data_IF_971701191034
#
_entry.id   IF_971701191034
#
_cell.length_a   1.000
_cell.length_b   1.000
_cell.length_c   1.000
_cell.angle_alpha   90.00
_cell.angle_beta   90.00
_cell.angle_gamma   90.00
#
_symmetry.space_group_name_H-M   'P 1'
#
loop_
_entity.id
_entity.type
_entity.pdbx_description
1 polymer ?
#
# COMPACT_ATOMS: atom_id res chain seq x y z
N UNK A 1 -2.25 15.96 -8.26
CA UNK A 1 -2.72 14.60 -8.05
C UNK A 1 -4.01 14.11 -8.37
N UNK A 2 -4.18 13.58 -9.65
CA UNK A 2 -5.41 12.88 -9.81
C UNK A 2 -5.49 11.84 -8.29
N UNK A 3 -6.75 11.36 -7.45
CA UNK A 3 -6.93 10.27 -7.15
C UNK A 3 -6.93 9.06 -7.54
N UNK A 4 -6.25 8.47 -7.32
CA UNK A 4 -5.80 7.13 -7.86
C UNK A 4 -6.92 5.73 -7.49
N UNK A 5 -6.97 4.73 -8.46
CA UNK A 5 -8.11 4.34 -8.30
C UNK A 5 -7.57 2.94 -7.67
N UNK A 6 -8.23 2.96 -6.20
CA UNK A 6 -7.40 1.47 -5.74
C UNK A 6 -8.35 0.16 -5.72
N UNK A 7 -7.97 -1.13 -6.30
CA UNK A 7 -8.52 -2.13 -6.56
C UNK A 7 -8.39 -2.64 -4.87
N UNK A 8 -8.93 -3.67 -4.69
CA UNK A 8 -8.72 -4.12 -3.60
C UNK A 8 -8.32 -3.57 -1.99
N UNK A 9 -9.00 -2.12 -2.29
CA UNK A 9 -8.76 -1.56 -0.88
C UNK A 9 -9.00 -1.53 0.30
N UNK A 10 -10.37 -2.33 0.39
CA UNK A 10 -10.82 -3.27 2.06
C UNK A 10 -9.58 -3.93 2.16
N UNK A 11 -9.02 -4.57 1.32
CA UNK A 11 -8.30 -6.11 2.22
C UNK A 11 -7.28 -5.14 2.60
N UNK A 12 -6.48 -4.15 1.68
CA UNK A 12 -5.31 -3.51 1.72
C UNK A 12 -5.75 -3.17 3.36
N UNK A 13 -6.61 -1.94 3.59
CA UNK A 13 -7.25 -1.76 4.94
C UNK A 13 -7.20 -2.77 6.28
N UNK A 14 -8.00 -4.11 5.97
CA UNK A 14 -7.80 -5.18 6.92
C UNK A 14 -6.68 -5.50 7.51
N UNK A 15 -5.76 -6.01 6.23
CA UNK A 15 -4.54 -6.28 6.07
C UNK A 15 -3.52 -6.03 7.00
N UNK A 16 -3.55 -4.28 6.73
CA UNK A 16 -2.72 -2.71 7.03
C UNK A 16 -3.10 -2.70 8.62
N UNK A 17 -4.46 -2.96 8.98
CA UNK A 17 -4.77 -2.97 10.26
C UNK A 17 -4.12 -3.77 11.24
N UNK A 18 -4.30 -5.20 10.63
CA UNK A 18 -3.93 -6.44 11.69
C UNK A 18 -2.28 -6.39 11.62
N UNK A 19 -1.58 -5.67 11.07
CA UNK A 19 0.17 -5.74 10.84
C UNK A 19 0.45 -4.45 11.97
N UNK A 20 -0.36 -3.24 12.16
CA UNK A 20 0.55 -2.36 12.35
C UNK A 20 -0.03 -1.92 13.82
N UNK A 21 0.77 -1.90 14.78
CA UNK A 21 0.97 -1.18 16.21
C UNK A 21 -0.12 -0.35 16.48
N UNK A 22 -1.61 -0.49 16.84
CA UNK A 22 -2.63 0.86 17.44
C UNK A 22 -2.16 1.58 16.09
N UNK A 23 -2.36 1.50 15.12
CA UNK A 23 -2.72 2.15 13.42
C UNK A 23 -4.54 2.13 13.32
N UNK A 24 -4.68 3.03 12.95
CA UNK A 24 -6.63 3.21 12.15
C UNK A 24 -6.32 2.82 10.69
N UNK A 25 -7.44 2.93 10.19
CA UNK A 25 -8.15 2.87 8.32
C UNK A 25 -7.17 4.23 7.92
N UNK A 26 -7.50 5.12 8.80
CA UNK A 26 -6.61 6.31 8.05
C UNK A 26 -5.23 6.36 7.84
N UNK A 27 -4.95 6.16 8.78
CA UNK A 27 -3.33 5.49 8.80
C UNK A 27 -2.91 4.85 7.49
N UNK A 28 -3.60 4.05 7.27
CA UNK A 28 -3.49 3.13 5.79
C UNK A 28 -3.54 4.34 4.22
N UNK A 29 -4.39 4.62 4.82
CA UNK A 29 -4.70 5.82 3.55
C UNK A 29 -4.22 6.33 3.35
N UNK A 30 -3.54 7.41 4.25
CA UNK A 30 -2.56 7.96 4.19
C UNK A 30 -1.63 7.37 3.60
N UNK A 31 -1.00 6.29 4.30
CA UNK A 31 0.31 5.40 3.30
C UNK A 31 0.22 5.47 2.57
N UNK A 32 -0.80 4.81 1.87
CA UNK A 32 -1.25 4.52 0.25
C UNK A 32 -1.20 5.89 -0.44
N UNK A 33 -1.89 7.09 -0.05
CA UNK A 33 -1.36 8.12 -0.75
C UNK A 33 0.09 8.96 -0.60
N UNK A 34 0.57 8.24 0.18
CA UNK A 34 2.17 8.94 0.25
C UNK A 34 3.10 7.95 -1.36
N UNK A 35 2.55 6.90 -0.53
CA UNK A 35 2.92 5.19 -1.72
C UNK A 35 3.08 6.28 -3.11
N UNK A 36 1.15 6.49 -3.24
CA UNK A 36 0.66 6.86 -4.97
C UNK A 36 1.67 8.28 -5.14
N UNK A 37 1.87 9.11 -4.20
CA UNK A 37 3.16 10.36 -4.60
C UNK A 37 4.24 9.82 -5.21
N UNK A 38 4.86 8.96 -5.15
CA UNK A 38 6.25 8.35 -4.96
C UNK A 38 6.45 7.81 -6.43
N UNK A 39 5.42 7.10 -6.86
CA UNK A 39 4.64 6.82 -8.10
C UNK A 39 4.92 7.52 -9.03
N UNK A 40 5.78 7.34 -9.82
CA UNK A 40 6.03 8.31 -11.38
C UNK A 40 4.71 7.69 -12.30
N UNK A 41 4.26 9.34 -13.35
CA UNK A 41 3.71 8.75 -14.12
C UNK A 41 3.37 7.97 -15.10
N UNK A 42 4.99 7.39 -15.55
CA UNK A 42 5.31 6.23 -16.41
C UNK A 42 5.72 5.30 -15.87
N UNK A 43 5.48 4.76 -14.34
CA UNK A 43 5.92 3.74 -13.58
C UNK A 43 4.69 2.61 -13.74
N UNK A 44 4.98 1.60 -14.54
CA UNK A 44 4.24 0.65 -14.36
C UNK A 44 4.77 -0.68 -14.02
N UNK A 45 4.04 -1.54 -13.24
CA UNK A 45 4.67 -2.58 -12.54
C UNK A 45 4.16 -2.49 -11.08
N UNK A 46 5.09 -3.56 -10.25
CA UNK A 46 4.85 -3.91 -8.84
C UNK A 46 5.55 -2.54 -8.16
N UNK A 47 5.25 -2.49 -7.40
CA UNK A 47 4.79 -1.53 -6.13
C UNK A 47 5.38 -2.58 -4.72
N UNK A 48 5.71 -1.84 -3.39
CA UNK A 48 5.90 -2.14 -2.17
C UNK A 48 5.85 -0.99 -1.15
N UNK A 49 4.74 -1.15 -0.68
CA UNK A 49 4.44 -0.65 1.02
C UNK A 49 5.25 -1.30 1.78
N UNK A 50 6.45 -0.90 2.63
CA UNK A 50 7.36 -1.00 3.67
C UNK A 50 6.50 -0.54 4.92
N UNK A 51 6.25 -1.60 6.00
CA UNK A 51 5.90 -0.98 7.83
C UNK A 51 7.40 -1.66 7.68
N UNK A 52 7.99 -0.74 8.47
CA UNK A 52 9.44 -0.55 9.12
C UNK A 52 8.78 -1.31 10.59
N UNK A 53 9.56 -2.29 11.48
CA UNK A 53 9.64 -3.68 12.23
C UNK A 53 9.09 -2.92 13.40
N UNK A 54 9.29 -1.39 13.85
CA UNK A 54 8.92 -0.98 15.30
C UNK A 54 7.72 -0.65 15.09
N UNK A 55 6.71 -0.67 14.10
CA UNK A 55 5.48 -0.29 14.05
C UNK A 55 4.55 -0.96 13.63
N UNK A 56 4.88 -2.81 13.67
CA UNK A 56 4.54 -3.77 13.40
C UNK A 56 3.95 -4.42 14.66
N UNK A 57 2.90 -5.28 14.72
CA UNK A 57 2.80 -6.11 16.09
C UNK A 57 3.66 -7.37 15.96
N UNK A 58 4.24 -7.66 14.90
CA UNK A 58 5.04 -8.87 14.88
C UNK A 58 6.70 -8.45 15.80
N UNK A 59 6.76 -6.89 15.38
CA UNK A 59 8.23 -6.59 15.63
C UNK A 59 9.05 -6.88 13.95
N UNK A 60 8.65 -7.13 13.07
CA UNK A 60 9.61 -7.60 11.88
C UNK A 60 8.75 -6.73 10.71
N UNK A 61 9.64 -6.31 9.51
CA UNK A 61 9.16 -5.38 8.82
C UNK A 61 8.39 -6.35 7.58
N UNK A 62 6.87 -5.40 7.34
CA UNK A 62 6.00 -5.92 6.55
C UNK A 62 6.02 -5.53 5.51
N UNK A 63 5.70 -6.01 4.05
CA UNK A 63 5.58 -5.37 2.78
C UNK A 63 4.28 -5.77 1.88
N UNK A 64 3.57 -4.59 2.25
CA UNK A 64 2.54 -4.88 0.81
C UNK A 64 2.53 -4.74 -0.37
N UNK A 65 2.25 -5.94 -1.09
CA UNK A 65 1.97 -5.61 -2.75
C UNK A 65 1.12 -5.19 -3.16
N UNK A 66 1.60 -4.11 -4.16
CA UNK A 66 0.84 -3.56 -5.12
C UNK A 66 1.27 -3.87 -6.46
N UNK A 67 0.25 -3.89 -7.83
CA UNK A 67 1.22 -3.45 -8.97
C UNK A 67 -0.15 -1.89 -9.71
N UNK A 68 0.61 -0.99 -9.78
CA UNK A 68 0.54 0.31 -10.95
C UNK A 68 -0.01 0.48 -12.18
N UNK A 69 -0.99 0.56 -12.24
CA UNK A 69 -1.16 0.20 -14.01
C UNK A 69 -2.03 1.76 -14.20
N UNK A 70 -1.43 2.59 -15.42
CA UNK A 70 -1.13 3.80 -15.94
C UNK A 70 -2.10 4.06 -17.43
N UNK A 71 -3.34 4.36 -16.85
CA UNK A 71 -4.34 5.01 -17.35
C UNK A 71 -4.64 6.15 -18.44
N UNK A 72 -5.43 5.91 -19.20
CA UNK A 72 -5.08 7.52 -19.64
C UNK A 72 -6.53 8.49 -19.25
N UNK A 73 -7.29 7.81 -17.67
CA UNK A 73 -7.71 8.16 -16.66
C UNK A 73 -7.08 8.96 -15.56
N UNK A 74 -5.94 7.70 -15.33
CA UNK A 74 -4.64 7.85 -13.86
C UNK A 74 -4.28 6.60 -13.27
N UNK A 75 -3.93 6.87 -12.34
CA UNK A 75 -2.88 5.48 -12.47
C UNK A 75 -4.43 4.51 -11.74
N UNK A 76 -4.26 3.64 -11.59
CA UNK A 76 -4.67 2.14 -11.01
C UNK A 76 -3.89 1.35 -9.76
N UNK A 77 -3.76 0.89 -9.19
CA UNK A 77 -3.52 0.24 -8.01
C UNK A 77 -3.99 -0.71 -7.46
N UNK A 78 -3.65 -2.55 -7.56
CA UNK A 78 -4.29 -3.11 -7.33
C UNK A 78 -3.08 -3.88 -6.62
N UNK A 79 -4.18 -3.89 -4.94
CA UNK A 79 -3.79 -4.75 -3.89
C UNK A 79 -3.89 -6.57 -4.14
N UNK A 80 -2.68 -6.80 -3.90
CA UNK A 80 -2.57 -8.17 -4.27
C UNK A 80 -2.61 -8.91 -2.25
N UNK A 81 -1.61 -8.87 -1.81
CA UNK A 81 -1.21 -9.92 0.03
C UNK A 81 0.10 -8.64 0.19
N UNK A 82 0.08 -9.20 1.81
CA UNK A 82 1.23 -8.66 2.27
C UNK A 82 2.24 -10.03 2.63
N UNK A 83 3.04 -9.74 2.88
CA UNK A 83 4.37 -10.42 2.73
C UNK A 83 5.17 -10.40 4.16
N UNK A 84 6.06 -11.38 5.12
CA UNK A 84 6.69 -11.13 5.96
C UNK A 84 8.04 -11.52 5.12
N UNK A 85 9.14 -11.03 5.34
CA UNK A 85 10.51 -11.55 4.44
C UNK A 85 11.00 -11.73 6.23
N UNK A 86 11.40 -12.87 6.00
CA UNK A 86 12.23 -13.67 7.37
C UNK A 86 13.48 -13.17 7.03
#
# INVERSE_FOLDING_TARGET
MRIPVINNQSRFQEDYADTIIAGTPEDAEDALLEMCDYIEPYEDGDHWLELVGDRTISGKPVYFWFTATMTQTGMQLTYHSWAHHY
#
